data_IF_314609976453
#
_entry.id   IF_314609976453
#
_cell.length_a   1.000
_cell.length_b   1.000
_cell.length_c   1.000
_cell.angle_alpha   90.00
_cell.angle_beta   90.00
_cell.angle_gamma   90.00
#
_symmetry.space_group_name_H-M   'P 1'
#
loop_
_entity.id
_entity.type
_entity.pdbx_description
1 polymer ?
#
# COMPACT_ATOMS: atom_id res chain seq x y z
N UNK A 1 -21.51 17.60 22.25
CA UNK A 1 -23.22 16.38 21.74
C UNK A 1 -22.86 15.99 20.25
N UNK A 2 -22.52 14.88 20.02
CA UNK A 2 -22.94 13.58 21.08
C UNK A 2 -21.87 12.33 20.81
N UNK A 3 -21.22 12.35 22.27
CA UNK A 3 -21.17 11.28 22.04
C UNK A 3 -21.53 10.15 22.70
N UNK A 4 -22.22 9.31 21.75
CA UNK A 4 -22.94 8.09 21.82
C UNK A 4 -22.58 6.79 21.51
N UNK A 5 -22.54 5.64 22.48
CA UNK A 5 -22.57 4.65 21.77
C UNK A 5 -21.10 3.87 21.15
N UNK A 6 -20.37 2.97 21.90
CA UNK A 6 -20.26 1.98 21.42
C UNK A 6 -19.90 0.71 22.67
N UNK A 7 -20.90 0.23 23.11
CA UNK A 7 -20.44 -0.76 24.48
C UNK A 7 -20.18 -1.96 23.23
N UNK A 8 -19.38 -2.27 23.98
CA UNK A 8 -19.20 -3.81 23.38
C UNK A 8 -20.09 -4.41 23.18
N UNK A 9 -20.90 -4.92 22.11
CA UNK A 9 -21.86 -6.03 22.25
C UNK A 9 -21.04 -7.25 21.87
N UNK A 10 -19.87 -7.64 22.25
CA UNK A 10 -18.99 -8.70 21.93
C UNK A 10 -19.57 -9.97 22.57
N UNK A 11 -20.44 -10.48 23.44
CA UNK A 11 -20.86 -11.53 24.03
C UNK A 11 -21.37 -12.36 23.32
N UNK A 12 -22.91 -11.46 22.49
CA UNK A 12 -24.14 -12.18 21.64
C UNK A 12 -23.31 -12.80 20.19
N UNK A 13 -22.59 -11.73 19.99
CA UNK A 13 -21.74 -12.43 18.45
C UNK A 13 -20.74 -13.28 18.97
N UNK A 14 -20.36 -13.29 19.70
CA UNK A 14 -18.78 -14.67 19.89
C UNK A 14 -19.96 -16.12 19.91
N UNK A 15 -21.31 -16.06 20.24
CA UNK A 15 -21.77 -17.46 20.99
C UNK A 15 -22.69 -17.90 19.41
N UNK A 16 -23.11 -16.94 18.57
CA UNK A 16 -23.58 -17.04 17.01
C UNK A 16 -22.04 -17.29 16.33
N UNK A 17 -21.25 -16.73 16.59
CA UNK A 17 -19.53 -17.22 15.40
C UNK A 17 -19.45 -18.68 16.08
N UNK A 18 -19.98 -18.63 17.21
CA UNK A 18 -19.15 -20.42 17.57
C UNK A 18 -20.31 -21.51 17.11
N UNK A 19 -21.47 -21.39 16.97
CA UNK A 19 -22.51 -22.20 16.84
C UNK A 19 -22.79 -22.05 14.69
N UNK A 20 -21.95 -21.04 14.59
CA UNK A 20 -22.28 -20.85 12.66
C UNK A 20 -21.25 -21.75 12.47
N UNK A 21 -19.49 -21.42 13.09
CA UNK A 21 -19.01 -22.15 12.69
C UNK A 21 -18.71 -23.92 13.31
N UNK A 22 -19.41 -24.35 14.28
CA UNK A 22 -20.03 -25.75 15.07
C UNK A 22 -21.05 -26.22 13.44
N UNK A 23 -21.67 -25.43 13.18
CA UNK A 23 -22.22 -26.33 12.23
C UNK A 23 -22.25 -26.46 10.83
N UNK A 24 -20.83 -25.49 10.77
CA UNK A 24 -19.97 -25.72 9.70
C UNK A 24 -19.24 -26.77 9.55
N UNK A 25 -18.68 -26.77 10.52
CA UNK A 25 -17.70 -28.21 10.61
C UNK A 25 -18.41 -29.30 10.66
N UNK A 26 -19.74 -29.67 11.11
CA UNK A 26 -20.19 -30.44 11.31
C UNK A 26 -20.62 -30.97 9.86
N UNK A 27 -21.93 -29.56 8.61
CA UNK A 27 -21.69 -29.81 7.64
C UNK A 27 -21.06 -30.62 6.34
N UNK A 28 -19.61 -29.71 7.15
CA UNK A 28 -18.42 -30.23 5.79
C UNK A 28 -18.24 -31.98 6.44
N UNK A 29 -18.07 -32.25 7.70
CA UNK A 29 -17.41 -33.45 8.36
C UNK A 29 -18.47 -34.83 7.46
N UNK A 30 -20.04 -34.39 7.52
CA UNK A 30 -20.50 -34.71 6.75
C UNK A 30 -20.69 -35.00 5.35
N UNK A 31 -19.89 -34.22 4.45
CA UNK A 31 -20.43 -34.24 3.15
C UNK A 31 -18.80 -34.60 2.52
N UNK A 32 -17.53 -34.44 3.29
CA UNK A 32 -16.20 -34.92 2.81
C UNK A 32 -15.39 -35.53 4.16
N UNK A 33 -15.06 -36.33 3.87
CA UNK A 33 -14.06 -36.49 5.17
C UNK A 33 -12.10 -35.84 4.50
N UNK A 34 -12.32 -34.66 4.00
CA UNK A 34 -10.71 -34.42 3.43
C UNK A 34 -10.63 -33.00 4.59
N UNK A 35 -9.33 -33.28 4.87
CA UNK A 35 -8.84 -32.63 6.16
C UNK A 35 -8.39 -30.78 5.43
N UNK A 36 -7.79 -30.99 4.51
CA UNK A 36 -7.65 -29.95 3.78
C UNK A 36 -8.57 -28.88 3.57
N UNK A 37 -9.64 -29.31 3.04
CA UNK A 37 -10.80 -28.80 2.54
C UNK A 37 -11.95 -28.21 3.84
N UNK A 38 -11.81 -28.64 4.87
CA UNK A 38 -12.52 -28.46 6.03
C UNK A 38 -11.24 -27.66 6.81
N UNK A 39 -10.19 -26.92 6.93
CA UNK A 39 -9.26 -25.99 6.84
C UNK A 39 -9.48 -24.57 6.28
N UNK A 40 -9.93 -24.92 5.04
CA UNK A 40 -9.74 -23.99 4.10
C UNK A 40 -11.73 -23.29 4.56
N UNK A 41 -12.72 -24.01 4.82
CA UNK A 41 -14.00 -24.00 5.01
C UNK A 41 -14.12 -23.51 6.23
N UNK A 42 -13.62 -23.46 7.60
CA UNK A 42 -13.39 -23.10 8.74
C UNK A 42 -12.90 -21.55 8.33
N UNK A 43 -11.40 -21.42 7.65
CA UNK A 43 -10.84 -19.91 7.37
C UNK A 43 -11.94 -19.31 6.27
N UNK A 44 -12.39 -19.47 5.56
CA UNK A 44 -13.57 -18.68 4.85
C UNK A 44 -14.53 -18.04 5.99
N UNK A 45 -14.98 -19.12 6.20
CA UNK A 45 -16.05 -18.60 7.53
C UNK A 45 -15.70 -17.55 8.46
N UNK A 46 -14.79 -17.89 9.25
CA UNK A 46 -13.36 -16.38 10.07
C UNK A 46 -13.42 -15.66 9.07
N UNK A 47 -13.51 -15.36 8.30
CA UNK A 47 -13.08 -14.17 6.90
C UNK A 47 -14.85 -13.41 6.83
N UNK A 48 -15.24 -14.22 6.44
CA UNK A 48 -16.99 -13.82 6.74
C UNK A 48 -17.86 -12.99 7.71
N UNK A 49 -17.29 -13.98 9.29
CA UNK A 49 -17.57 -13.50 10.38
C UNK A 49 -17.15 -12.11 10.67
N UNK A 50 -15.54 -12.06 10.56
CA UNK A 50 -14.80 -10.58 10.82
C UNK A 50 -15.65 -9.80 9.68
N UNK A 51 -15.90 -9.73 8.06
CA UNK A 51 -16.68 -8.82 7.70
C UNK A 51 -17.86 -8.11 8.22
N UNK A 52 -18.52 -9.26 9.08
CA UNK A 52 -19.39 -8.63 9.61
C UNK A 52 -19.51 -7.55 10.62
N UNK A 53 -18.48 -8.44 11.90
CA UNK A 53 -18.15 -7.57 12.66
C UNK A 53 -17.62 -5.94 12.17
N UNK A 54 -16.99 -6.25 11.38
CA UNK A 54 -16.66 -4.66 10.74
C UNK A 54 -17.81 -3.91 10.07
N UNK A 55 -19.10 -4.56 10.03
CA UNK A 55 -19.85 -3.49 9.87
C UNK A 55 -20.41 -3.99 8.47
N UNK A 56 -20.37 -4.50 7.49
CA UNK A 56 -20.67 -5.27 6.45
C UNK A 56 -21.82 -6.12 6.53
N UNK A 57 -23.16 -5.80 5.85
CA UNK A 57 -24.19 -6.49 6.39
C UNK A 57 -23.99 -7.20 4.64
N UNK A 58 -24.83 -8.93 4.73
CA UNK A 58 -24.40 -9.62 3.64
C UNK A 58 -25.86 -8.97 2.38
N UNK A 59 -25.47 -9.09 1.68
CA UNK A 59 -26.43 -8.91 0.29
C UNK A 59 -27.43 -9.84 -0.13
N UNK A 60 -28.44 -9.06 0.22
CA UNK A 60 -29.75 -10.25 -0.58
C UNK A 60 -30.39 -11.53 0.26
N UNK A 61 -30.10 -11.82 1.81
CA UNK A 61 -29.70 -12.53 2.81
C UNK A 61 -30.47 -12.00 4.43
N UNK A 62 -31.46 -12.19 4.63
CA UNK A 62 -31.77 -11.84 5.62
C UNK A 62 -31.39 -12.59 7.14
N UNK A 63 -30.39 -13.99 6.95
CA UNK A 63 -30.05 -14.70 7.81
C UNK A 63 -28.65 -13.94 8.15
N UNK A 64 -28.74 -14.43 9.36
CA UNK A 64 -27.16 -14.33 9.97
C UNK A 64 -26.23 -15.11 9.83
N UNK A 65 -26.38 -16.48 9.46
CA UNK A 65 -25.38 -16.85 8.92
C UNK A 65 -24.71 -16.91 7.67
N UNK A 66 -23.94 -17.99 7.17
CA UNK A 66 -23.10 -18.08 5.74
C UNK A 66 -24.34 -18.13 4.47
N UNK A 67 -24.68 -17.31 3.20
CA UNK A 67 -25.48 -17.44 1.83
C UNK A 67 -25.36 -18.59 2.05
N UNK A 68 -26.75 -19.79 1.68
CA UNK A 68 -26.61 -20.72 0.97
C UNK A 68 -25.86 -21.04 -0.44
N UNK A 69 -25.36 -20.48 -0.91
CA UNK A 69 -24.79 -20.61 -2.07
C UNK A 69 -23.27 -19.98 -1.81
N UNK A 70 -22.48 -20.22 -0.34
CA UNK A 70 -21.05 -19.69 -0.32
C UNK A 70 -20.41 -20.57 -0.23
N UNK A 71 -20.25 -21.76 -1.11
CA UNK A 71 -19.84 -22.97 -1.53
C UNK A 71 -19.97 -23.29 -2.39
N UNK A 72 -19.64 -23.59 -3.95
CA UNK A 72 -20.04 -23.90 -5.42
C UNK A 72 -19.25 -25.08 -5.18
N UNK A 73 -19.97 -26.02 -4.95
CA UNK A 73 -19.43 -27.51 -5.06
C UNK A 73 -19.11 -28.29 -6.05
N UNK A 74 -18.70 -27.64 -7.64
CA UNK A 74 -17.84 -28.45 -8.72
C UNK A 74 -16.77 -27.79 -8.45
N UNK A 75 -16.62 -26.68 -8.27
CA UNK A 75 -14.91 -25.75 -8.47
C UNK A 75 -14.31 -25.25 -6.83
N UNK A 76 -14.72 -25.99 -5.77
CA UNK A 76 -14.25 -25.67 -4.23
C UNK A 76 -14.01 -24.14 -3.93
N UNK A 77 -14.75 -23.19 -5.07
CA UNK A 77 -15.25 -22.01 -5.01
C UNK A 77 -16.00 -21.34 -3.74
N UNK A 78 -15.47 -20.38 -3.08
CA UNK A 78 -16.43 -19.85 -2.00
C UNK A 78 -16.67 -18.54 -2.54
N UNK A 79 -17.66 -18.18 -2.42
CA UNK A 79 -18.47 -16.69 -2.67
C UNK A 79 -19.74 -15.90 -1.41
N UNK A 80 -18.80 -14.64 -1.19
CA UNK A 80 -20.26 -13.76 -0.66
C UNK A 80 -20.26 -12.58 -1.04
N UNK A 81 -20.91 -12.02 -1.03
CA UNK A 81 -21.63 -11.28 -1.19
C UNK A 81 -22.27 -9.93 -0.29
N UNK A 82 -21.58 -8.75 0.16
CA UNK A 82 -21.53 -7.65 0.98
C UNK A 82 -21.90 -6.39 0.35
N UNK A 83 -22.62 -5.88 1.49
CA UNK A 83 -22.46 -4.22 1.52
C UNK A 83 -22.09 -3.33 2.24
N UNK A 84 -21.45 -2.16 2.34
CA UNK A 84 -21.13 -1.23 3.25
C UNK A 84 -22.87 -0.31 3.99
N UNK A 85 -23.43 -0.65 5.11
CA UNK A 85 -24.79 0.21 5.21
C UNK A 85 -24.03 1.28 5.70
N UNK A 86 -24.52 2.65 5.35
CA UNK A 86 -25.37 2.59 4.34
C UNK A 86 -25.39 2.75 2.60
N UNK A 87 -24.26 2.44 2.29
CA UNK A 87 -23.53 2.96 1.08
C UNK A 87 -24.34 1.37 0.23
N UNK A 88 -25.20 1.15 -0.02
CA UNK A 88 -25.78 0.70 -1.15
C UNK A 88 -25.46 0.43 -2.75
N UNK A 89 -24.93 1.06 -3.06
CA UNK A 89 -24.54 1.10 -4.57
C UNK A 89 -22.98 0.20 -4.80
N UNK A 90 -22.44 -0.07 -3.51
CA UNK A 90 -21.28 -0.49 -3.77
C UNK A 90 -21.24 -2.13 -2.89
N UNK A 91 -21.46 -3.33 -4.03
CA UNK A 91 -21.42 -4.13 -3.67
C UNK A 91 -19.97 -4.60 -3.48
N UNK A 92 -19.60 -5.16 -2.27
CA UNK A 92 -18.46 -6.18 -2.82
C UNK A 92 -18.47 -7.17 -2.68
N UNK A 93 -17.81 -7.94 -3.01
CA UNK A 93 -17.84 -9.36 -3.89
C UNK A 93 -16.56 -10.67 -3.26
N UNK A 94 -16.83 -11.37 -2.43
CA UNK A 94 -15.80 -12.26 -1.36
C UNK A 94 -15.28 -13.23 -2.43
N UNK A 95 -14.51 -13.44 -2.93
CA UNK A 95 -14.10 -14.48 -3.73
C UNK A 95 -12.89 -15.38 -3.01
N UNK A 96 -13.03 -16.93 -2.46
CA UNK A 96 -11.88 -17.39 -1.95
C UNK A 96 -11.90 -18.41 -2.66
N UNK A 97 -10.71 -18.96 -3.12
CA UNK A 97 -9.95 -20.21 -3.88
C UNK A 97 -9.28 -20.83 -3.37
N UNK A 98 -9.70 -22.08 -2.80
CA UNK A 98 -8.54 -23.00 -1.83
C UNK A 98 -7.52 -23.51 -3.64
N UNK A 99 -6.22 -23.46 -3.27
CA UNK A 99 -5.00 -24.02 -3.93
C UNK A 99 -4.32 -25.07 -2.51
N UNK A 100 -4.52 -25.95 -2.71
CA UNK A 100 -3.53 -26.90 -1.63
C UNK A 100 -3.74 -26.26 -0.42
N UNK A 101 -2.65 -25.82 0.78
CA UNK A 101 -2.68 -25.38 1.88
C UNK A 101 -3.43 -23.79 1.98
N UNK A 102 -3.22 -23.32 0.53
CA UNK A 102 -3.11 -21.74 0.86
C UNK A 102 -4.42 -21.61 0.19
N UNK A 103 -5.04 -20.50 0.45
CA UNK A 103 -6.63 -20.38 0.60
C UNK A 103 -6.61 -18.47 0.35
N UNK A 104 -6.56 -18.38 -1.57
CA UNK A 104 -6.45 -17.18 -2.28
C UNK A 104 -7.96 -16.20 -2.06
N UNK A 105 -7.56 -15.19 -1.33
CA UNK A 105 -8.80 -14.68 -0.92
C UNK A 105 -8.92 -13.43 -1.66
N UNK A 106 -9.47 -12.85 -2.61
CA UNK A 106 -10.12 -11.64 -3.29
C UNK A 106 -11.39 -11.41 -3.18
N UNK A 107 -10.84 -9.69 -3.65
CA UNK A 107 -12.09 -8.87 -2.97
C UNK A 107 -12.19 -8.13 -4.03
N UNK A 108 -13.58 -7.85 -4.46
CA UNK A 108 -13.43 -7.08 -5.44
C UNK A 108 -14.85 -6.13 -5.00
N UNK A 109 -14.88 -4.80 -5.47
CA UNK A 109 -15.46 -3.77 -5.39
C UNK A 109 -16.31 -3.05 -6.41
N UNK A 110 -17.84 -2.93 -6.14
CA UNK A 110 -18.32 -2.66 -7.60
C UNK A 110 -18.26 -0.90 -7.76
N UNK A 111 -18.83 0.01 -8.56
CA UNK A 111 -18.58 1.16 -8.06
C UNK A 111 -18.01 1.82 -8.04
N UNK A 112 -16.03 1.68 -7.93
CA UNK A 112 -15.49 2.81 -7.81
C UNK A 112 -14.90 3.26 -8.57
N UNK A 113 -14.31 4.96 -8.24
CA UNK A 113 -14.09 5.70 -9.34
C UNK A 113 -13.32 5.12 -10.39
N UNK A 114 -12.77 4.25 -10.61
CA UNK A 114 -11.74 3.46 -11.68
C UNK A 114 -12.86 2.16 -12.16
N UNK A 115 -14.14 2.02 -12.04
CA UNK A 115 -14.60 0.96 -12.25
C UNK A 115 -14.77 -0.27 -11.20
N UNK A 116 -15.04 -1.48 -11.65
CA UNK A 116 -15.01 -2.66 -10.79
C UNK A 116 -13.42 -3.51 -11.26
N UNK A 117 -12.88 -3.12 -9.21
CA UNK A 117 -11.79 -3.73 -9.61
C UNK A 117 -11.60 -4.32 -8.43
N UNK A 118 -10.82 -5.61 -8.53
CA UNK A 118 -9.69 -6.34 -7.59
C UNK A 118 -9.67 -5.31 -6.70
N UNK A 119 -9.75 -4.97 -5.21
CA UNK A 119 -9.20 -4.28 -4.56
C UNK A 119 -8.09 -4.70 -3.61
N UNK A 120 -8.21 -5.98 -3.48
CA UNK A 120 -7.61 -7.03 -2.80
C UNK A 120 -7.45 -8.34 -2.90
N UNK A 121 -5.86 -8.62 -3.17
CA UNK A 121 -5.84 -10.23 -3.21
C UNK A 121 -5.16 -10.22 -2.13
N UNK A 122 -4.86 -11.86 -1.56
CA UNK A 122 -4.65 -12.33 0.14
C UNK A 122 -4.40 -13.66 -0.43
N UNK A 123 -3.13 -14.04 -0.25
CA UNK A 123 -2.96 -15.57 0.27
C UNK A 123 -2.40 -16.19 1.47
N UNK A 124 -3.52 -17.32 2.03
CA UNK A 124 -3.32 -17.78 3.54
C UNK A 124 -2.88 -18.84 3.68
N UNK A 125 -2.43 -19.48 4.21
CA UNK A 125 -1.51 -20.80 4.63
C UNK A 125 -3.05 -21.05 6.19
N UNK A 126 -3.99 -22.19 5.10
CA UNK A 126 -4.85 -22.87 6.29
C UNK A 126 -4.18 -23.40 7.00
N UNK A 127 -3.42 -24.59 7.02
CA UNK A 127 -2.35 -24.97 7.81
C UNK A 127 -1.86 -24.15 8.73
N UNK A 128 -1.74 -22.79 8.83
CA UNK A 128 -0.64 -21.60 9.82
C UNK A 128 -1.76 -21.05 10.40
N UNK A 129 -2.90 -20.74 9.76
CA UNK A 129 -3.99 -20.36 10.92
C UNK A 129 -5.27 -21.54 11.89
N UNK A 130 -5.37 -22.21 10.91
CA UNK A 130 -6.28 -23.38 11.54
C UNK A 130 -5.57 -24.89 11.66
N UNK A 131 -4.63 -24.95 12.50
CA UNK A 131 -3.58 -26.34 12.68
C UNK A 131 -4.59 -27.72 13.16
N UNK A 132 -5.32 -27.10 14.15
CA UNK A 132 -6.59 -28.53 14.31
C UNK A 132 -7.99 -28.69 14.22
N UNK A 133 -8.27 -28.84 13.45
CA UNK A 133 -10.05 -28.68 12.63
C UNK A 133 -10.99 -29.11 13.42
N UNK A 134 -10.50 -30.43 13.76
CA UNK A 134 -11.16 -31.54 14.28
C UNK A 134 -11.68 -30.75 16.03
N UNK A 135 -10.84 -29.61 16.68
CA UNK A 135 -10.99 -29.61 18.60
C UNK A 135 -13.05 -29.47 18.30
N UNK A 136 -13.19 -29.92 19.59
CA UNK A 136 -14.13 -29.66 19.84
C UNK A 136 -14.50 -27.94 20.31
N UNK A 137 -13.41 -27.60 20.88
CA UNK A 137 -13.68 -25.52 21.11
C UNK A 137 -13.31 -24.96 19.66
N UNK A 138 -14.30 -23.83 19.25
CA UNK A 138 -13.48 -23.21 17.89
C UNK A 138 -12.18 -22.51 18.06
N UNK A 139 -12.15 -21.89 19.87
CA UNK A 139 -10.55 -21.31 20.31
C UNK A 139 -9.93 -22.31 19.75
N UNK A 140 -9.70 -23.65 20.20
CA UNK A 140 -8.37 -24.15 20.12
C UNK A 140 -8.33 -24.94 18.55
N UNK A 141 -9.02 -24.81 17.56
CA UNK A 141 -9.26 -25.29 15.81
C UNK A 141 -8.16 -24.40 15.74
N UNK A 142 -7.99 -22.78 15.78
CA UNK A 142 -7.17 -22.03 15.97
C UNK A 142 -5.68 -21.81 16.14
N UNK A 143 -4.77 -21.72 15.60
CA UNK A 143 -3.50 -21.17 16.30
C UNK A 143 -3.07 -19.78 16.82
N UNK A 144 -3.67 -18.74 16.33
CA UNK A 144 -3.59 -17.42 16.76
C UNK A 144 -4.64 -16.80 16.33
N UNK A 145 -5.96 -16.74 17.39
CA UNK A 145 -6.82 -15.99 16.61
C UNK A 145 -7.00 -14.88 16.21
N UNK A 146 -6.73 -14.24 17.91
CA UNK A 146 -6.44 -13.10 17.74
C UNK A 146 -5.22 -12.26 16.81
N UNK A 147 -3.98 -12.67 16.70
CA UNK A 147 -3.25 -12.23 15.43
C UNK A 147 -3.88 -12.50 14.19
N UNK A 148 -4.71 -13.55 13.73
CA UNK A 148 -5.32 -14.04 12.47
C UNK A 148 -6.28 -12.36 12.34
N UNK A 149 -7.55 -12.47 13.00
CA UNK A 149 -8.22 -10.85 13.61
C UNK A 149 -7.57 -9.50 12.66
N UNK A 150 -6.28 -9.72 13.70
CA UNK A 150 -5.86 -8.41 13.45
C UNK A 150 -5.35 -8.08 12.04
N UNK A 151 -4.85 -9.10 11.86
CA UNK A 151 -4.46 -9.57 10.07
C UNK A 151 -4.93 -9.42 8.89
N UNK A 152 -6.22 -10.13 9.44
CA UNK A 152 -7.44 -10.02 8.44
C UNK A 152 -7.94 -9.18 8.18
N UNK A 153 -8.39 -8.01 9.45
CA UNK A 153 -8.83 -6.57 9.83
C UNK A 153 -8.06 -5.74 8.76
N UNK A 154 -6.83 -5.74 9.21
CA UNK A 154 -5.59 -5.08 8.58
C UNK A 154 -5.08 -5.04 6.96
N UNK A 155 -5.00 -6.14 6.68
CA UNK A 155 -4.80 -6.35 5.16
C UNK A 155 -6.03 -6.35 4.27
N UNK A 156 -6.58 -7.12 4.64
CA UNK A 156 -8.23 -7.34 3.42
C UNK A 156 -9.35 -6.24 4.02
N UNK A 157 -9.74 -5.79 5.08
CA UNK A 157 -10.94 -5.39 5.52
C UNK A 157 -10.99 -3.79 5.45
N UNK A 158 -10.25 -3.41 6.32
CA UNK A 158 -9.83 -1.79 6.64
C UNK A 158 -9.52 -1.33 4.74
N UNK A 159 -8.56 -1.88 4.48
CA UNK A 159 -8.35 -1.07 2.64
C UNK A 159 -9.81 -1.40 1.81
N UNK A 160 -10.97 -2.41 2.03
CA UNK A 160 -12.07 -2.14 1.43
C UNK A 160 -13.01 -0.83 2.15
N UNK A 161 -12.85 -0.66 2.91
CA UNK A 161 -13.76 0.04 4.03
C UNK A 161 -12.95 1.66 3.44
N UNK A 162 -12.03 1.61 3.70
CA UNK A 162 -11.63 3.02 3.45
C UNK A 162 -11.96 3.24 1.56
N UNK A 163 -11.39 2.36 0.76
CA UNK A 163 -11.65 2.51 -0.55
C UNK A 163 -13.53 3.45 -0.91
N UNK A 164 -14.40 2.45 -0.26
CA UNK A 164 -15.58 2.75 -0.42
C UNK A 164 -16.05 4.18 0.42
N UNK A 165 -15.16 4.81 1.97
CA UNK A 165 -15.63 5.79 2.25
C UNK A 165 -15.21 6.92 1.24
N UNK A 166 -13.79 6.51 0.77
CA UNK A 166 -12.81 7.47 0.07
C UNK A 166 -13.87 7.73 -1.41
N UNK A 167 -14.46 7.01 -1.94
CA UNK A 167 -15.54 7.38 -2.73
C UNK A 167 -16.84 8.32 -2.73
N UNK A 168 -16.75 7.74 -1.47
CA UNK A 168 -18.03 8.94 -0.34
C UNK A 168 -17.94 10.03 -0.07
N UNK A 169 -16.75 10.32 -0.07
CA UNK A 169 -16.01 11.87 0.37
C UNK A 169 -16.15 11.83 1.56
N UNK A 170 -15.66 10.55 2.00
CA UNK A 170 -16.09 10.49 3.79
C UNK A 170 -14.77 10.58 3.99
N UNK A 171 -14.30 11.46 5.45
CA UNK A 171 -12.72 11.18 5.88
C UNK A 171 -12.51 10.10 6.37
N UNK A 172 -11.18 9.22 6.60
CA UNK A 172 -11.08 7.93 6.92
C UNK A 172 -9.63 8.07 6.76
N UNK A 173 -9.12 6.83 7.38
CA UNK A 173 -7.81 6.72 8.14
C UNK A 173 -6.74 6.18 7.34
N UNK A 174 -6.95 5.92 5.77
CA UNK A 174 -6.08 6.09 4.68
C UNK A 174 -5.71 7.45 4.51
N UNK A 175 -4.56 7.57 4.11
CA UNK A 175 -3.79 8.57 3.58
C UNK A 175 -4.69 9.32 2.49
N UNK A 176 -5.07 8.39 1.77
CA UNK A 176 -5.82 9.19 -0.09
C UNK A 176 -7.24 9.65 0.89
N UNK A 177 -7.90 8.91 1.88
CA UNK A 177 -8.98 9.39 2.90
C UNK A 177 -8.96 10.14 3.64
N UNK A 178 -7.55 11.39 3.75
CA UNK A 178 -7.24 12.23 4.65
C UNK A 178 -7.98 13.49 3.89
N UNK A 179 -8.50 15.17 4.30
CA UNK A 179 -8.53 16.47 3.75
C UNK A 179 -6.99 16.67 3.56
N UNK A 180 -7.03 17.20 2.37
CA UNK A 180 -5.53 17.96 1.33
C UNK A 180 -4.60 18.71 2.25
N UNK A 181 -5.40 19.63 3.56
CA UNK A 181 -4.18 19.99 4.21
C UNK A 181 -3.44 19.22 5.07
N UNK A 182 -4.09 18.05 5.58
CA UNK A 182 -3.57 17.11 6.24
C UNK A 182 -2.44 16.52 5.31
N UNK A 183 -2.74 16.11 4.38
CA UNK A 183 -2.27 15.09 3.05
C UNK A 183 -0.55 16.28 2.87
N UNK A 184 -1.17 17.15 2.82
CA UNK A 184 -0.06 18.34 2.19
C UNK A 184 1.36 18.11 3.73
N UNK A 185 0.28 18.21 4.69
CA UNK A 185 1.42 18.59 5.93
C UNK A 185 2.16 17.33 5.96
N UNK A 186 1.73 16.20 5.91
CA UNK A 186 2.31 14.41 6.02
C UNK A 186 3.43 14.82 4.94
N UNK A 187 2.95 15.25 3.83
CA UNK A 187 3.76 14.99 2.75
C UNK A 187 4.99 15.94 2.61
N UNK A 188 4.90 17.16 3.81
CA UNK A 188 6.28 18.19 4.07
C UNK A 188 6.92 17.22 4.57
N UNK A 189 6.60 16.72 5.54
CA UNK A 189 7.88 15.73 6.43
C UNK A 189 8.50 14.60 5.91
N UNK A 190 8.75 14.27 4.00
CA UNK A 190 9.05 13.30 3.53
C UNK A 190 10.22 14.22 3.03
N UNK A 191 11.22 12.88 2.69
CA UNK A 191 12.00 13.21 1.58
C UNK A 191 11.82 13.64 -0.03
N UNK A 192 12.94 13.78 -0.57
CA UNK A 192 12.26 13.99 -2.30
C UNK A 192 12.28 12.87 -3.16
N UNK A 193 13.06 11.85 -2.10
CA UNK A 193 13.02 10.41 -3.08
C UNK A 193 11.42 9.99 -2.82
N UNK A 194 10.71 9.71 -1.35
CA UNK A 194 9.87 9.36 -1.25
C UNK A 194 8.74 10.37 -1.26
N UNK A 195 8.91 11.67 -1.61
CA UNK A 195 7.86 12.28 -2.46
C UNK A 195 7.72 12.00 -4.12
N UNK A 196 8.69 11.61 -4.82
CA UNK A 196 8.71 11.05 -5.99
C UNK A 196 7.86 9.73 -5.92
N UNK A 197 8.35 8.92 -5.35
CA UNK A 197 7.91 7.60 -5.52
C UNK A 197 6.34 7.42 -4.64
N UNK A 198 6.12 8.47 -3.66
CA UNK A 198 4.30 8.62 -3.52
C UNK A 198 3.83 9.22 -4.82
N UNK A 199 4.28 10.25 -5.68
CA UNK A 199 3.73 10.44 -6.36
C UNK A 199 3.28 9.60 -7.66
N UNK A 200 4.03 9.23 -8.00
CA UNK A 200 3.81 7.42 -8.89
C UNK A 200 2.57 6.50 -8.23
N UNK A 201 2.43 6.60 -6.64
CA UNK A 201 1.44 5.58 -6.76
C UNK A 201 -0.13 5.55 -6.94
N UNK A 202 -1.00 6.51 -7.29
CA UNK A 202 -1.85 6.69 -7.42
C UNK A 202 -2.59 8.39 -7.90
N UNK A 203 -3.14 8.47 -8.72
CA UNK A 203 -3.57 10.12 -8.60
C UNK A 203 -4.08 11.24 -7.98
N UNK A 204 -4.72 10.68 -6.78
CA UNK A 204 -4.77 11.72 -6.09
C UNK A 204 -3.37 12.14 -5.51
N UNK A 205 -2.87 11.13 -4.97
CA UNK A 205 -1.48 11.91 -3.94
C UNK A 205 -0.61 12.12 -5.17
N UNK A 206 -0.75 11.82 -6.38
CA UNK A 206 0.22 12.59 -7.88
C UNK A 206 -0.34 13.89 -7.68
N UNK A 207 -1.74 14.33 -7.64
CA UNK A 207 -2.47 15.68 -7.52
C UNK A 207 -1.87 16.71 -6.40
N UNK A 208 -1.99 15.90 -5.00
CA UNK A 208 -1.22 16.67 -3.98
C UNK A 208 -0.04 16.65 -3.89
N UNK A 209 1.09 15.56 -4.27
CA UNK A 209 2.13 15.74 -4.27
C UNK A 209 2.68 16.92 -5.46
N UNK A 210 2.08 17.64 -6.49
CA UNK A 210 2.59 18.54 -7.44
C UNK A 210 1.69 20.12 -6.84
N UNK A 211 1.47 20.05 -5.68
CA UNK A 211 0.88 21.39 -5.29
C UNK A 211 2.01 22.39 -4.99
N UNK A 212 2.14 23.70 -5.98
CA UNK A 212 3.13 24.75 -5.66
C UNK A 212 3.49 25.31 -4.49
N UNK A 213 2.39 25.11 -3.74
CA UNK A 213 2.87 25.83 -2.33
C UNK A 213 3.75 24.42 -1.54
N UNK A 214 3.65 23.53 -1.43
CA UNK A 214 4.45 22.49 -0.87
C UNK A 214 5.25 22.76 -2.01
N UNK A 215 5.83 22.36 -3.03
CA UNK A 215 6.82 22.61 -3.66
C UNK A 215 8.20 24.04 -3.32
N UNK A 216 7.26 24.97 -2.86
CA UNK A 216 7.80 26.01 -2.26
C UNK A 216 8.48 26.35 -1.28
N UNK A 217 7.52 25.39 0.19
CA UNK A 217 7.72 25.24 2.06
C UNK A 217 8.80 24.18 1.41
N UNK A 218 9.16 23.03 0.32
CA UNK A 218 10.23 22.30 0.35
C UNK A 218 11.34 22.74 0.25
N UNK A 219 11.70 23.90 -0.73
CA UNK A 219 12.30 24.92 -1.59
C UNK A 219 12.89 25.37 -0.34
N UNK A 220 12.37 26.27 0.09
CA UNK A 220 12.80 27.05 1.38
C UNK A 220 13.12 26.69 2.49
N UNK A 221 12.69 25.17 2.74
CA UNK A 221 13.17 24.62 4.04
C UNK A 221 14.88 23.99 3.63
N UNK A 222 15.00 23.71 2.28
CA UNK A 222 16.55 23.26 1.57
C UNK A 222 17.47 24.12 1.28
N UNK A 223 17.07 25.16 0.86
CA UNK A 223 18.28 25.91 0.48
C UNK A 223 17.94 27.50 0.86
N UNK A 224 16.88 27.86 1.75
CA UNK A 224 17.31 28.87 2.98
C UNK A 224 18.38 29.97 3.14
N UNK A 225 19.83 29.11 2.91
CA UNK A 225 20.79 29.79 3.30
C UNK A 225 21.36 30.28 2.06
N UNK A 226 21.48 29.20 1.00
CA UNK A 226 21.65 29.70 -0.52
C UNK A 226 21.00 30.82 -1.13
N UNK A 227 19.80 31.36 -0.70
CA UNK A 227 19.08 32.20 -1.31
C UNK A 227 19.56 33.75 -0.06
N UNK A 228 19.63 33.28 0.55
CA UNK A 228 20.31 34.64 1.60
C UNK A 228 21.80 35.44 1.55
N UNK A 229 22.48 34.11 0.70
CA UNK A 229 23.95 34.51 0.39
C UNK A 229 24.30 35.01 -0.95
N UNK A 230 23.17 35.06 -2.05
CA UNK A 230 23.28 34.89 -3.32
C UNK A 230 23.20 36.56 -3.59
N UNK A 231 22.09 37.29 -3.27
CA UNK A 231 21.53 38.38 -3.32
C UNK A 231 20.81 38.36 -4.81
N UNK A 232 20.45 37.83 -5.67
CA UNK A 232 19.55 36.92 -6.40
C UNK A 232 18.30 37.12 -5.77
N UNK A 233 17.57 38.34 -6.44
CA UNK A 233 15.83 38.17 -5.83
C UNK A 233 15.17 37.55 -7.33
N UNK A 234 16.01 36.81 -7.88
CA UNK A 234 15.49 35.97 -9.67
C UNK A 234 15.05 34.55 -8.96
N UNK A 235 14.62 33.92 -7.96
CA UNK A 235 13.52 33.20 -7.52
C UNK A 235 12.75 33.41 -7.34
N UNK A 236 11.82 34.36 -7.60
CA UNK A 236 10.52 34.49 -7.17
C UNK A 236 9.62 35.55 -8.53
N UNK A 237 10.03 35.29 -9.64
CA UNK A 237 8.94 35.96 -10.63
C UNK A 237 7.95 35.15 -11.42
N UNK A 238 8.10 33.88 -10.83
CA UNK A 238 6.81 32.80 -11.19
C UNK A 238 6.40 31.85 -9.84
N UNK A 239 5.36 32.35 -9.28
CA UNK A 239 4.55 31.61 -8.29
C UNK A 239 4.75 29.95 -8.91
N UNK A 240 4.52 30.17 -9.96
CA UNK A 240 3.80 28.89 -10.96
C UNK A 240 5.21 27.15 -11.00
N UNK A 241 6.62 27.74 -10.86
CA UNK A 241 7.62 26.81 -11.24
C UNK A 241 8.32 26.36 -10.22
N UNK A 242 7.76 26.46 -8.93
CA UNK A 242 8.84 26.24 -7.79
C UNK A 242 9.43 24.42 -7.69
N UNK A 243 8.47 23.85 -8.54
CA UNK A 243 8.87 22.32 -8.71
C UNK A 243 9.86 22.37 -9.56
N UNK A 244 10.64 22.79 -10.61
CA UNK A 244 11.22 23.12 -11.27
C UNK A 244 12.57 23.77 -11.13
N UNK A 245 12.74 24.53 -10.10
CA UNK A 245 13.73 25.70 -9.25
C UNK A 245 14.23 24.91 -8.27
N UNK A 246 13.15 23.84 -7.39
CA UNK A 246 13.76 22.93 -6.77
C UNK A 246 14.88 21.83 -7.44
N UNK A 247 14.04 21.44 -8.56
CA UNK A 247 15.35 20.23 -9.65
C UNK A 247 16.32 20.89 -10.10
N UNK A 248 16.53 22.31 -10.53
CA UNK A 248 17.23 23.11 -10.72
C UNK A 248 18.49 22.89 -9.34
N UNK A 249 18.46 23.57 -8.70
CA UNK A 249 19.07 23.88 -7.32
C UNK A 249 19.62 22.54 -6.41
N UNK A 250 18.73 21.04 -6.27
CA UNK A 250 19.26 20.40 -6.25
C UNK A 250 20.14 19.60 -6.93
N UNK A 251 20.20 19.54 -8.44
CA UNK A 251 21.08 19.36 -9.07
C UNK A 251 22.67 20.26 -9.28
N UNK A 252 22.52 21.39 -8.50
CA UNK A 252 23.40 21.95 -8.45
C UNK A 252 24.43 21.68 -7.10
N UNK A 253 23.50 21.36 -6.17
CA UNK A 253 23.84 21.12 -5.00
C UNK A 253 23.97 19.77 -4.65
N UNK A 254 24.12 18.81 -5.45
CA UNK A 254 23.98 17.13 -5.21
C UNK A 254 25.30 17.23 -4.97
N UNK A 255 25.75 16.52 -3.85
CA UNK A 255 27.80 16.56 -3.29
C UNK A 255 27.97 15.17 -3.87
N UNK A 256 27.36 14.38 -4.50
CA UNK A 256 27.82 13.60 -5.34
C UNK A 256 28.31 13.80 -6.40
N UNK A 257 27.97 14.56 -7.32
CA UNK A 257 28.35 15.36 -8.54
C UNK A 257 29.34 16.14 -8.59
N UNK A 258 29.30 16.80 -7.33
CA UNK A 258 30.17 18.10 -7.04
C UNK A 258 31.41 17.37 -6.12
N UNK A 259 31.20 16.23 -5.96
CA UNK A 259 32.73 15.36 -5.70
C UNK A 259 33.63 15.07 -6.70
N UNK A 260 32.77 14.53 -7.90
CA UNK A 260 33.59 14.16 -9.33
C UNK A 260 33.91 15.26 -10.14
N UNK A 261 33.30 16.50 -10.04
CA UNK A 261 33.63 17.80 -10.86
C UNK A 261 34.63 18.30 -9.80
N UNK A 262 34.94 19.01 -8.57
CA UNK A 262 35.40 19.01 -7.94
C UNK A 262 37.51 18.15 -7.94
N UNK A 263 36.98 16.90 -7.77
CA UNK A 263 38.04 16.20 -8.22
C UNK A 263 38.39 16.65 -9.81
N UNK A 264 38.08 16.56 -11.10
CA UNK A 264 38.23 17.05 -12.06
C UNK A 264 39.21 18.44 -12.23
N UNK A 265 38.07 19.72 -11.22
CA UNK A 265 38.60 20.60 -11.56
C UNK A 265 40.18 20.61 -10.48
N UNK A 266 40.43 19.64 -9.76
CA UNK A 266 41.36 20.23 -9.13
C UNK A 266 42.71 19.29 -9.87
N UNK A 267 42.64 18.46 -10.89
CA UNK A 267 43.59 17.91 -11.66
C UNK A 267 44.03 19.33 -12.66
N UNK A 268 42.78 20.02 -13.30
CA UNK A 268 43.62 20.79 -14.32
C UNK A 268 43.76 22.30 -13.46
N UNK A 269 43.28 22.75 -12.63
CA UNK A 269 44.00 23.31 -11.39
C UNK A 269 45.13 23.36 -11.15
N UNK A 270 45.79 22.05 -10.98
CA UNK A 270 47.14 21.68 -10.50
C UNK A 270 48.35 21.65 -12.03
N UNK A 271 47.73 21.26 -13.10
CA UNK A 271 48.65 21.29 -14.27
C UNK A 271 48.60 22.58 -14.80
N UNK A 272 48.74 24.05 -14.12
CA UNK A 272 49.08 25.29 -14.66
C UNK A 272 50.05 25.74 -14.02
N UNK A 273 50.23 25.43 -12.63
CA UNK A 273 51.67 26.14 -11.49
C UNK A 273 52.91 24.77 -11.39
N UNK A 274 53.53 24.16 -12.35
CA UNK A 274 54.65 24.39 -12.89
C UNK A 274 54.94 23.85 -13.87
N UNK A 275 55.27 25.08 -14.79
CA UNK A 275 56.24 25.49 -16.02
C UNK A 275 57.62 26.23 -15.41
N UNK A 276 58.54 25.98 -14.79
CA UNK A 276 60.11 26.37 -15.42
C UNK A 276 61.63 25.51 -15.92
N UNK A 277 61.63 25.59 -16.57
CA UNK A 277 62.58 25.67 -17.28
C UNK A 277 63.52 24.09 -16.89
N UNK A 278 63.45 22.96 -17.59
CA UNK A 278 64.87 22.25 -17.41
C UNK A 278 64.72 21.72 -19.19
N UNK A 279 65.79 22.33 -19.79
CA UNK A 279 65.68 22.02 -21.47
C UNK A 279 67.28 21.64 -21.37
N UNK A 280 67.37 20.04 -22.13
CA UNK A 280 68.72 19.15 -22.67
C UNK A 280 68.03 18.61 -23.96
N UNK A 281 67.81 18.56 -25.47
CA UNK A 281 69.21 17.98 -26.45
C UNK A 281 68.98 16.70 -26.41
N UNK A 282 68.11 16.31 -27.76
CA UNK A 282 68.56 15.15 -28.53
C UNK A 282 68.13 13.97 -28.38
N UNK A 283 67.46 13.22 -29.09
CA UNK A 283 67.81 12.27 -30.25
C UNK A 283 66.89 12.28 -31.19
N UNK A 284 67.37 12.38 -32.58
CA UNK A 284 66.25 11.47 -33.58
C UNK A 284 66.38 9.98 -33.99
N UNK A 285 65.24 9.44 -34.52
CA UNK A 285 64.98 8.64 -35.14
C UNK A 285 63.74 7.61 -35.28
N UNK A 286 62.96 8.35 -36.18
CA UNK A 286 62.70 7.43 -37.59
C UNK A 286 62.04 6.06 -37.23
N UNK A 287 60.69 6.74 -38.52
CA UNK A 287 60.71 5.31 -39.15
C UNK A 287 58.97 4.85 -38.38
N UNK A 288 57.64 5.19 -38.75
CA UNK A 288 57.04 4.79 -40.10
C UNK A 288 57.13 3.47 -40.90
N UNK A 289 55.77 3.07 -40.92
CA UNK A 289 55.01 1.91 -41.28
C UNK A 289 54.47 0.70 -40.77
N UNK A 290 53.39 -0.07 -40.45
CA UNK A 290 52.59 -0.15 -41.73
C UNK A 290 51.36 -1.17 -40.94
N UNK A 291 50.10 -0.45 -41.24
CA UNK A 291 49.38 -1.86 -41.90
C UNK A 291 48.93 -2.98 -41.17
N UNK A 292 47.23 -3.06 -41.05
CA UNK A 292 46.92 -4.20 -41.36
C UNK A 292 46.67 -5.59 -40.43
N UNK A 293 46.11 -6.12 -39.39
CA UNK A 293 45.65 -7.76 -39.56
C UNK A 293 44.35 -7.21 -38.88
#
# INVERSE_FOLDING_TARGET
MATSGMKIETGMQKEEFSASLEKIVEESMRKNGNWGLLQNDILFAATFWLMRDCGFAVHESQNEGLPESWKHGTKELYEANFILPPYKDHLVRLVALPADDILCINVFVSNVPHGNVCLKSLALSSSGFVPRPEANQVLSKFSNLEYMSVYLRSALIWPIRCAILTDKGVVNGSLTGLSDEIKLKIIHFLGLQDLLSLSETCHDLNRVCNDPKLWKTMFHRRFQSVCKCSGKSECAESDTQWKENYKHFHKLNNPVKNSQEASLESFHTATESTYYEVDLSYEAAEYATDVDR
#
